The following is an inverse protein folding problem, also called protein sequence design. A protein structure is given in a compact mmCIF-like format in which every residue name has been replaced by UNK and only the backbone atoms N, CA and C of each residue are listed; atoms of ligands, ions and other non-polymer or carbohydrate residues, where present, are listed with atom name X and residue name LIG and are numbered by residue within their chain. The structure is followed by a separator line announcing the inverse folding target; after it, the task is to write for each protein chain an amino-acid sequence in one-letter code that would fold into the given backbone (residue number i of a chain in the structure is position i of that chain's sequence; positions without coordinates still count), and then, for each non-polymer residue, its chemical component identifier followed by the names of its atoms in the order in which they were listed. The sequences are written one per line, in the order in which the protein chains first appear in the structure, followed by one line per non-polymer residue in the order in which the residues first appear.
data_IF_017633157983
#
_entry.id   IF_017633157983
#
_cell.length_a   1.000
_cell.length_b   1.000
_cell.length_c   1.000
_cell.angle_alpha   90.00
_cell.angle_beta   90.00
_cell.angle_gamma   90.00
#
_symmetry.space_group_name_H-M   'P 1'
#
loop_
_entity.id
_entity.type
_entity.pdbx_description
1 polymer ?
#
# COMPACT_ATOMS: atom_id res chain seq x y z
N UNK A 1 4.50 -9.70 11.64
CA UNK A 1 3.77 -8.77 12.36
C UNK A 1 3.57 -7.91 14.10
N UNK A 2 3.76 -9.35 14.35
CA UNK A 2 3.81 -9.32 16.11
C UNK A 2 4.96 -8.44 16.96
N UNK A 3 5.98 -9.08 16.39
CA UNK A 3 7.45 -8.04 16.66
C UNK A 3 7.53 -6.53 16.37
N UNK A 4 7.28 -6.53 15.17
CA UNK A 4 6.76 -4.73 14.70
C UNK A 4 5.76 -3.77 15.52
N UNK A 5 4.87 -4.14 15.79
CA UNK A 5 3.87 -4.18 16.57
C UNK A 5 4.03 -3.84 17.95
N UNK A 6 4.72 -4.88 18.66
CA UNK A 6 5.49 -4.53 20.26
C UNK A 6 6.55 -3.58 20.18
N UNK A 7 7.52 -3.31 18.72
CA UNK A 7 8.07 -2.48 19.03
C UNK A 7 7.67 -0.80 19.15
N UNK A 8 7.11 -0.78 18.12
CA UNK A 8 6.50 0.41 18.10
C UNK A 8 5.69 0.59 19.21
N UNK A 9 5.27 0.01 20.24
CA UNK A 9 4.87 0.54 21.31
C UNK A 9 5.54 1.12 22.40
N UNK A 10 7.01 0.70 22.19
CA UNK A 10 8.16 1.41 23.43
C UNK A 10 9.02 2.76 23.11
N UNK A 11 8.28 3.40 21.99
CA UNK A 11 9.60 4.80 21.89
C UNK A 11 8.74 5.26 20.68
N UNK A 12 8.08 6.93 21.09
CA UNK A 12 7.79 8.14 20.18
C UNK A 12 8.75 7.73 18.93
N UNK A 13 10.16 7.97 19.00
CA UNK A 13 11.12 7.84 17.45
C UNK A 13 10.59 6.44 16.80
N UNK A 14 10.58 5.53 17.49
CA UNK A 14 10.29 4.06 16.60
C UNK A 14 9.52 4.40 16.06
N UNK A 15 8.36 5.11 17.03
CA UNK A 15 6.51 5.46 16.04
C UNK A 15 7.12 6.09 14.45
N UNK A 16 7.68 7.31 14.96
CA UNK A 16 8.26 8.59 13.94
C UNK A 16 8.66 7.54 12.83
N UNK A 17 10.04 6.72 12.99
CA UNK A 17 10.40 6.39 11.73
C UNK A 17 9.87 4.96 11.00
N UNK A 18 8.91 4.51 11.47
CA UNK A 18 7.80 3.30 11.13
C UNK A 18 6.97 4.36 10.08
N UNK A 19 6.47 5.35 10.81
CA UNK A 19 5.02 6.40 10.46
C UNK A 19 5.85 6.76 8.86
N UNK A 20 7.03 6.91 9.16
CA UNK A 20 8.30 8.05 7.95
C UNK A 20 7.66 6.96 6.79
N UNK A 21 8.61 5.52 6.93
CA UNK A 21 8.47 4.64 6.14
C UNK A 21 7.10 4.18 5.42
N UNK A 22 6.27 4.01 6.43
CA UNK A 22 4.63 3.60 5.80
C UNK A 22 3.69 4.83 4.72
N UNK A 23 4.23 6.36 5.27
CA UNK A 23 3.43 7.32 4.65
C UNK A 23 4.03 7.07 3.11
N UNK A 24 5.46 7.01 3.22
CA UNK A 24 6.74 7.13 1.82
C UNK A 24 5.78 5.57 1.16
N UNK A 25 5.48 4.33 1.37
CA UNK A 25 4.98 3.00 1.26
C UNK A 25 3.82 3.76 0.48
N UNK A 26 2.56 3.86 1.26
CA UNK A 26 1.51 4.84 1.05
C UNK A 26 1.66 5.66 -0.27
N UNK A 27 2.37 7.31 -0.44
CA UNK A 27 2.52 7.98 -1.44
C UNK A 27 2.42 7.57 -2.84
N UNK A 28 3.72 6.43 -2.46
CA UNK A 28 4.37 6.26 -3.91
C UNK A 28 3.51 5.20 -4.56
N UNK A 29 2.45 4.75 -3.45
CA UNK A 29 1.44 3.89 -4.06
C UNK A 29 1.90 2.07 -3.87
N UNK A 30 2.49 1.75 -3.25
CA UNK A 30 3.13 0.39 -2.78
C UNK A 30 2.32 0.33 -1.49
N UNK A 31 1.18 0.53 -1.06
CA UNK A 31 0.31 0.11 -0.52
C UNK A 31 -1.44 -0.02 -1.28
N UNK A 32 -1.68 -0.49 -1.62
CA UNK A 32 -3.40 -1.00 -2.59
C UNK A 32 -3.73 -1.16 -1.16
N UNK A 33 -4.74 -0.47 -1.24
CA UNK A 33 -6.08 -0.67 -0.22
C UNK A 33 -7.70 -0.13 -0.51
N UNK A 34 -8.29 -0.34 0.31
CA UNK A 34 -9.68 0.33 -0.61
C UNK A 34 -10.13 1.81 -0.04
N UNK A 35 -10.88 2.31 -0.66
CA UNK A 35 -11.59 4.22 -0.13
C UNK A 35 -12.22 4.35 0.71
N UNK A 36 -12.52 3.49 1.84
CA UNK A 36 -12.36 3.54 3.32
C UNK A 36 -10.77 3.83 3.82
N UNK A 37 -10.19 3.13 3.66
CA UNK A 37 -8.52 3.11 4.03
C UNK A 37 -8.17 4.07 3.62
N UNK A 38 -7.98 4.66 1.95
CA UNK A 38 -7.06 5.10 1.74
C UNK A 38 -7.19 6.78 1.66
N UNK A 39 -8.79 7.08 2.69
CA UNK A 39 -9.70 8.38 2.97
C UNK A 39 -8.80 8.40 4.22
N UNK A 40 -8.51 7.84 5.08
CA UNK A 40 -8.56 7.68 6.48
C UNK A 40 -7.26 8.52 6.17
N UNK A 41 -5.89 7.33 6.05
CA UNK A 41 -4.90 7.60 5.71
C UNK A 41 -4.69 9.28 5.34
N UNK A 42 -5.22 9.73 4.06
CA UNK A 42 -4.99 10.77 3.70
C UNK A 42 -5.88 12.13 4.41
N UNK A 43 -6.47 11.72 5.60
CA UNK A 43 -7.38 12.47 6.76
C UNK A 43 -5.78 12.83 7.80
N UNK A 44 -5.45 11.67 7.68
CA UNK A 44 -4.43 12.06 9.24
C UNK A 44 -3.42 12.47 8.70
N UNK A 45 -3.32 12.24 7.32
CA UNK A 45 -1.76 13.16 6.74
C UNK A 45 -1.85 14.46 6.61
N UNK A 46 -3.27 14.91 6.22
CA UNK A 46 -3.80 15.92 5.88
C UNK A 46 -3.73 16.90 7.66
N UNK A 47 -4.50 15.76 8.73
CA UNK A 47 -4.65 16.72 10.35
C UNK A 47 -2.72 16.93 10.51
N UNK A 48 -1.90 16.32 10.18
CA UNK A 48 -0.63 15.94 10.31
C UNK A 48 0.03 17.36 9.79
N UNK A 49 -0.27 17.36 8.40
CA UNK A 49 0.64 18.66 7.93
C UNK A 49 0.22 20.06 8.39
N UNK A 50 -1.48 20.08 8.53
CA UNK A 50 -1.88 21.36 8.23
C UNK A 50 -3.15 21.58 9.50
N UNK A 51 -3.20 21.01 10.43
CA UNK A 51 -3.64 20.79 12.05
C UNK A 51 -5.44 21.02 11.88
N UNK A 52 -5.96 21.35 12.73
CA UNK A 52 -7.60 21.34 12.63
C UNK A 52 -8.18 22.38 11.55
N UNK A 53 -9.33 22.11 11.30
CA UNK A 53 -9.96 22.73 9.99
C UNK A 53 -10.02 24.14 9.89
N UNK A 54 -9.26 24.71 10.56
CA UNK A 54 -9.76 26.21 10.94
C UNK A 54 -8.52 27.00 10.24
N UNK A 55 -7.27 26.03 10.07
CA UNK A 55 -5.73 26.30 9.07
C UNK A 55 -5.91 25.88 7.85
N UNK A 56 -6.54 24.71 7.86
CA UNK A 56 -6.87 24.08 5.96
C UNK A 56 -6.65 24.66 5.17
N UNK A 57 -5.31 24.76 3.97
CA UNK A 57 -5.56 25.42 2.64
C UNK A 57 -7.32 25.23 1.59
N UNK A 58 -7.14 25.80 0.62
CA UNK A 58 -7.69 24.99 -0.40
C UNK A 58 -7.66 23.99 -0.63
N UNK A 59 -8.73 22.43 -0.86
CA UNK A 59 -7.90 21.27 -1.68
C UNK A 59 -7.88 21.28 -2.98
N UNK A 60 -6.46 21.64 -2.94
CA UNK A 60 -6.82 21.48 -4.75
C UNK A 60 -5.65 20.12 -5.28
N UNK A 61 -5.61 19.78 -6.77
CA UNK A 61 -4.64 18.58 -6.70
C UNK A 61 -3.15 19.01 -5.95
N UNK A 62 -2.55 19.90 -5.83
CA UNK A 62 -1.21 19.82 -5.43
C UNK A 62 -1.23 19.58 -3.74
N UNK A 63 -2.38 19.55 -3.13
CA UNK A 63 -2.29 19.11 -1.71
C UNK A 63 -2.74 17.67 -1.60
N UNK A 64 -3.67 17.62 -2.64
CA UNK A 64 -4.13 16.21 -2.81
C UNK A 64 -2.73 15.25 -2.97
N UNK A 65 -1.86 15.80 -3.90
CA UNK A 65 -0.55 15.01 -4.00
C UNK A 65 0.30 14.84 -2.71
N UNK A 66 0.59 15.54 -2.20
CA UNK A 66 0.62 15.42 -0.59
C UNK A 66 0.49 14.17 -0.06
N UNK A 67 -0.99 13.99 0.18
CA UNK A 67 -1.81 13.12 0.87
C UNK A 67 -2.30 11.74 0.72
N UNK A 68 -2.13 11.54 -0.93
CA UNK A 68 -2.78 10.57 -1.63
C UNK A 68 -1.75 10.45 -2.39
N UNK A 69 -1.56 8.56 -3.15
CA UNK A 69 -1.09 8.09 -3.97
C UNK A 69 -1.87 9.13 -5.20
N UNK A 70 -0.91 9.37 -6.26
CA UNK A 70 -0.81 10.00 -7.56
C UNK A 70 -1.84 9.30 -8.32
N UNK A 71 -2.34 7.96 -8.69
CA UNK A 71 -3.04 7.56 -9.41
C UNK A 71 -4.35 7.14 -8.75
N UNK A 72 -4.83 7.53 -7.52
CA UNK A 72 -6.27 7.78 -6.53
C UNK A 72 -6.78 9.12 -6.86
N UNK A 73 -5.95 10.15 -7.59
CA UNK A 73 -6.76 11.39 -7.45
C UNK A 73 -7.36 11.67 -9.12
N UNK A 74 -8.46 11.76 -9.03
CA UNK A 74 -9.02 12.11 -9.90
C UNK A 74 -8.71 12.95 -10.74
N UNK A 75 -8.55 12.58 -11.91
CA UNK A 75 -8.01 13.69 -13.13
C UNK A 75 -9.05 14.84 -13.02
N UNK A 76 -8.92 16.13 -13.31
CA UNK A 76 -9.46 17.19 -13.35
C UNK A 76 -9.68 17.38 -14.83
N UNK A 77 -10.57 17.02 -15.06
CA UNK A 77 -11.37 17.15 -16.93
C UNK A 77 -11.21 18.80 -17.21
N UNK A 78 -10.42 19.23 -17.83
CA UNK A 78 -10.38 20.39 -18.34
C UNK A 78 -11.55 20.55 -19.04
N UNK A 79 -12.15 21.74 -18.58
CA UNK A 79 -13.31 22.24 -19.48
C UNK A 79 -13.33 22.16 -21.07
N UNK A 80 -14.28 21.36 -21.80
CA UNK A 80 -14.75 20.25 -22.97
C UNK A 80 -14.93 21.91 -24.12
N UNK A 81 -14.47 22.25 -24.94
CA UNK A 81 -14.99 23.48 -25.81
C UNK A 81 -15.88 23.02 -26.18
N UNK A 82 -16.89 22.27 -26.01
CA UNK A 82 -18.37 22.28 -26.83
C UNK A 82 -19.56 22.61 -25.86
N UNK A 83 -20.24 23.72 -26.81
CA UNK A 83 -21.71 24.00 -26.63
C UNK A 83 -22.56 24.03 -25.48
N UNK A 84 -22.87 25.52 -25.44
CA UNK A 84 -24.15 26.15 -24.46
C UNK A 84 -23.75 26.82 -23.37
N UNK A 85 -24.06 28.05 -23.31
CA UNK A 85 -24.67 28.82 -21.93
C UNK A 85 -25.11 27.91 -20.70
N UNK A 86 -24.49 28.16 -19.98
CA UNK A 86 -25.23 28.45 -18.43
C UNK A 86 -24.55 28.86 -17.65
N UNK A 87 -25.05 30.38 -17.00
CA UNK A 87 -24.73 31.17 -15.83
C UNK A 87 -24.69 30.09 -14.67
N UNK A 88 -22.92 31.18 -14.28
CA UNK A 88 -22.95 30.87 -12.63
C UNK A 88 -22.84 29.30 -11.94
N UNK A 89 -22.21 28.04 -12.66
CA UNK A 89 -21.77 27.13 -12.06
C UNK A 89 -20.74 26.32 -12.15
N UNK A 90 -19.21 26.61 -11.39
CA UNK A 90 -18.28 25.73 -11.93
C UNK A 90 -18.82 24.47 -11.81
N UNK A 91 -18.40 23.70 -13.35
CA UNK A 91 -18.15 22.14 -13.44
C UNK A 91 -17.05 21.31 -12.88
N UNK A 92 -17.31 21.36 -11.90
CA UNK A 92 -16.55 20.97 -11.25
C UNK A 92 -16.84 19.25 -10.91
N UNK A 93 -15.53 18.57 -11.80
CA UNK A 93 -15.60 16.86 -11.34
C UNK A 93 -16.14 16.28 -10.51
N UNK A 94 -17.42 15.75 -10.65
CA UNK A 94 -18.22 15.44 -9.43
C UNK A 94 -17.59 14.23 -8.50
N UNK A 95 -16.82 13.23 -9.06
CA UNK A 95 -15.85 12.61 -8.05
C UNK A 95 -15.00 12.92 -7.29
N UNK A 96 -14.25 13.89 -8.14
CA UNK A 96 -12.87 14.83 -7.15
C UNK A 96 -13.65 15.66 -6.06
N UNK A 97 -14.98 16.30 -6.26
CA UNK A 97 -15.58 16.78 -5.14
C UNK A 97 -15.85 16.00 -4.05
N UNK A 98 -16.61 14.94 -4.32
CA UNK A 98 -17.11 13.72 -3.43
C UNK A 98 -16.06 13.43 -2.67
N UNK A 99 -14.51 12.93 -3.59
CA UNK A 99 -13.27 12.23 -2.94
C UNK A 99 -12.88 13.55 -1.69
N UNK A 100 -12.59 14.70 -2.04
CA UNK A 100 -12.29 15.90 -1.04
C UNK A 100 -13.22 16.27 0.15
N UNK A 101 -14.51 15.65 -0.68
CA UNK A 101 -15.46 15.77 1.00
C UNK A 101 -15.81 14.80 1.65
N UNK A 102 -15.23 13.58 1.31
CA UNK A 102 -14.95 12.24 2.26
C UNK A 102 -13.73 12.39 3.29
N UNK A 103 -12.98 13.00 2.47
CA UNK A 103 -11.49 13.22 2.98
C UNK A 103 -11.65 13.98 4.75
N UNK A 104 -12.00 15.46 3.97
CA UNK A 104 -12.74 16.54 4.96
C UNK A 104 -13.32 15.82 5.93
N UNK A 105 -14.02 14.81 5.78
CA UNK A 105 -15.42 14.88 6.54
C UNK A 105 -14.97 13.72 7.60
N UNK A 106 -13.52 12.98 7.03
CA UNK A 106 -12.48 11.85 8.18
C UNK A 106 -11.87 12.82 8.94
N UNK A 107 -10.84 14.02 8.43
CA UNK A 107 -10.10 14.96 8.72
C UNK A 107 -11.23 15.97 10.02
N UNK A 108 -12.48 16.20 9.78
CA UNK A 108 -13.38 16.46 11.11
C UNK A 108 -13.12 15.71 11.83
N UNK A 109 -12.97 14.39 12.17
CA UNK A 109 -12.70 13.56 13.30
C UNK A 109 -11.73 13.71 14.18
N UNK A 110 -10.76 13.76 13.78
CA UNK A 110 -9.42 14.13 14.05
C UNK A 110 -8.42 15.52 14.67
N UNK A 111 -9.95 15.75 14.88
CA UNK A 111 -9.39 17.40 15.49
C UNK A 111 -8.48 17.14 16.74
N UNK A 112 -7.82 18.01 17.35
CA UNK A 112 -7.41 17.97 18.68
C UNK A 112 -6.52 16.35 18.76
N UNK A 113 -6.14 15.50 17.58
CA UNK A 113 -5.28 14.73 17.89
C UNK A 113 -3.75 15.63 17.95
N UNK A 114 -3.15 14.31 19.31
CA UNK A 114 -1.73 14.76 18.56
C UNK A 114 -0.95 13.96 17.91
N UNK A 115 0.33 14.31 17.55
CA UNK A 115 1.11 13.96 16.00
C UNK A 115 1.60 12.72 16.64
N UNK A 116 1.79 11.51 17.93
CA UNK A 116 2.28 10.53 18.21
C UNK A 116 1.10 9.49 17.98
N UNK A 117 -0.09 9.98 17.98
CA UNK A 117 -1.27 9.42 18.21
C UNK A 117 -1.98 9.57 17.04
N UNK A 118 -1.27 10.67 15.96
CA UNK A 118 -2.11 10.46 14.48
C UNK A 118 -1.09 9.34 13.86
N UNK A 119 0.38 9.13 13.85
CA UNK A 119 1.18 8.52 13.63
C UNK A 119 0.82 7.11 13.98
N UNK A 120 0.69 6.56 15.15
CA UNK A 120 0.00 5.16 15.87
C UNK A 120 -1.21 4.89 14.50
N UNK A 121 -2.38 6.04 14.72
CA UNK A 121 -3.59 5.90 13.69
C UNK A 121 -3.17 5.49 12.43
N UNK A 122 -2.19 6.56 11.41
CA UNK A 122 -1.94 6.09 10.46
C UNK A 122 -0.78 4.12 10.63
N UNK A 123 -0.49 4.37 11.02
CA UNK A 123 0.35 2.60 11.39
C UNK A 123 -1.18 1.61 11.53
N UNK A 124 -1.75 1.95 12.35
CA UNK A 124 -3.01 0.77 12.47
C UNK A 124 -3.43 0.37 11.68
N UNK A 125 -3.89 1.48 10.22
CA UNK A 125 -4.63 0.99 9.38
C UNK A 125 -3.21 0.49 8.43
N UNK A 126 -2.38 0.78 8.09
CA UNK A 126 -1.07 0.64 7.77
C UNK A 126 -0.82 -1.55 8.06
N UNK A 127 -0.81 -1.24 9.41
CA UNK A 127 -0.85 -3.39 9.90
C UNK A 127 -1.84 -3.85 9.53
N UNK A 128 -2.72 -3.45 9.00
CA UNK A 128 -3.88 -4.21 8.40
C UNK A 128 -3.61 -4.98 7.08
N UNK A 129 -2.70 -4.23 6.39
CA UNK A 129 -2.25 -4.20 4.58
C UNK A 129 -1.67 -5.55 5.09
N UNK A 130 -1.53 -6.42 3.85
CA UNK A 130 -0.64 -7.64 3.28
C UNK A 130 0.94 -7.22 2.78
N UNK A 131 0.68 -5.87 2.58
CA UNK A 131 1.61 -5.21 1.90
C UNK A 131 2.72 -4.35 3.30
N UNK A 132 2.29 -4.25 3.84
CA UNK A 132 3.16 -3.75 4.90
C UNK A 132 4.33 -4.78 5.67
N UNK A 133 5.66 -3.44 5.42
CA UNK A 133 6.89 -4.11 5.78
C UNK A 133 7.61 -5.04 4.67
N UNK A 134 7.60 -4.52 3.83
CA UNK A 134 7.25 -5.61 2.45
C UNK A 134 8.99 -4.94 1.84
N UNK A 135 9.76 -6.07 1.90
CA UNK A 135 10.87 -5.36 0.69
C UNK A 135 10.00 -5.54 -0.91
N UNK A 136 10.18 -4.68 -1.86
CA UNK A 136 9.38 -4.53 -3.06
C UNK A 136 10.74 -5.05 -3.74
N UNK A 137 10.91 -5.56 -4.95
CA UNK A 137 11.44 -6.16 -6.04
C UNK A 137 10.74 -5.67 -7.33
N UNK A 138 11.38 -5.11 -8.50
CA UNK A 138 11.20 -4.69 -9.74
C UNK A 138 10.69 -6.19 -10.86
N UNK A 139 9.84 -6.20 -11.19
CA UNK A 139 9.82 -7.39 -11.77
C UNK A 139 9.10 -7.49 -13.16
N UNK A 140 9.03 -8.63 -14.09
CA UNK A 140 7.78 -8.80 -14.66
C UNK A 140 6.81 -10.12 -14.78
N UNK A 141 5.49 -10.09 -14.94
CA UNK A 141 4.84 -11.22 -14.20
C UNK A 141 4.25 -11.75 -15.63
N UNK A 142 4.62 -13.25 -16.46
CA UNK A 142 4.34 -13.52 -16.82
C UNK A 142 2.81 -14.75 -16.64
N UNK A 143 1.49 -14.59 -16.83
CA UNK A 143 0.73 -15.01 -16.19
C UNK A 143 0.11 -16.11 -17.33
N UNK A 144 0.49 -17.53 -16.72
CA UNK A 144 0.04 -19.10 -17.72
C UNK A 144 -1.06 -18.35 -18.58
N UNK A 145 -2.07 -18.26 -17.94
CA UNK A 145 -3.44 -18.36 -18.94
C UNK A 145 -4.24 -17.06 -18.45
N UNK A 146 -4.92 -16.11 -18.90
CA UNK A 146 -4.70 -16.00 -20.90
C UNK A 146 -3.06 -15.39 -20.71
N UNK A 147 -2.32 -15.81 -21.66
CA UNK A 147 -0.93 -14.68 -21.94
C UNK A 147 -1.17 -13.82 -22.41
N UNK A 148 -1.34 -12.57 -21.15
CA UNK A 148 -1.41 -11.16 -21.30
C UNK A 148 -0.17 -10.46 -20.91
N UNK A 149 1.00 -10.87 -22.10
CA UNK A 149 2.04 -10.37 -22.21
C UNK A 149 3.35 -10.44 -20.90
N UNK A 150 4.35 -9.48 -20.65
CA UNK A 150 5.04 -9.53 -19.79
C UNK A 150 4.33 -8.34 -18.92
N UNK A 151 3.60 -8.37 -18.04
CA UNK A 151 3.06 -7.58 -16.98
C UNK A 151 3.90 -6.91 -16.20
N UNK A 152 4.50 -5.36 -15.96
CA UNK A 152 5.39 -5.00 -15.24
C UNK A 152 4.56 -4.57 -13.92
N UNK A 153 5.16 -5.72 -12.58
CA UNK A 153 4.72 -5.82 -10.94
C UNK A 153 5.89 -4.74 -10.32
N UNK A 154 5.43 -4.48 -9.25
CA UNK A 154 6.29 -4.60 -8.11
C UNK A 154 5.92 -5.87 -7.17
N UNK A 155 7.15 -6.98 -7.04
CA UNK A 155 6.78 -8.11 -5.84
C UNK A 155 7.15 -7.44 -4.24
N UNK A 156 6.20 -7.51 -3.79
CA UNK A 156 6.36 -7.35 -2.53
C UNK A 156 6.42 -8.54 -1.40
N UNK A 157 7.60 -8.45 -0.73
CA UNK A 157 8.12 -9.34 0.34
C UNK A 157 8.08 -9.41 1.87
N UNK A 158 7.49 -10.04 2.82
CA UNK A 158 7.24 -9.76 3.95
C UNK A 158 6.78 -11.12 4.97
N UNK A 159 7.01 -10.99 5.95
CA UNK A 159 6.44 -11.81 6.95
C UNK A 159 5.40 -12.71 6.89
N UNK A 160 4.06 -11.89 6.46
CA UNK A 160 2.95 -12.24 5.54
C UNK A 160 2.94 -13.49 4.70
N UNK A 161 3.81 -12.91 3.77
CA UNK A 161 3.56 -13.71 2.36
C UNK A 161 4.49 -12.74 1.55
N UNK A 162 3.96 -13.42 -0.47
CA UNK A 162 4.25 -12.22 -1.19
C UNK A 162 2.70 -11.69 -1.76
N UNK A 163 3.43 -10.14 -2.01
CA UNK A 163 2.61 -9.25 -2.71
C UNK A 163 2.52 -8.83 -4.36
N UNK A 164 1.50 -8.82 -5.24
CA UNK A 164 2.30 -8.68 -6.52
C UNK A 164 1.50 -7.69 -6.80
N UNK A 165 2.10 -6.04 -7.26
CA UNK A 165 1.38 -5.22 -7.28
C UNK A 165 1.65 -4.57 -9.34
N UNK A 166 0.69 -4.52 -10.10
CA UNK A 166 0.74 -4.07 -11.21
C UNK A 166 1.12 -2.12 -11.12
N UNK A 167 2.48 -2.16 -11.51
CA UNK A 167 3.32 -1.15 -11.35
C UNK A 167 3.17 -0.09 -12.26
N UNK A 168 2.00 -0.13 -12.99
CA UNK A 168 1.33 0.40 -13.44
C UNK A 168 -0.02 2.01 -13.17
N UNK A 169 -0.70 0.54 -12.69
CA UNK A 169 -2.33 0.63 -11.87
C UNK A 169 -1.84 1.00 -10.17
N UNK A 170 -1.08 0.37 -9.83
CA UNK A 170 -0.67 0.24 -8.09
C UNK A 170 -1.88 -0.73 -7.87
N UNK A 171 -2.69 -1.51 -8.35
CA UNK A 171 -3.71 -2.51 -8.06
C UNK A 171 -3.07 -3.51 -8.05
N UNK A 172 -3.47 -3.99 -6.15
CA UNK A 172 -2.58 -5.62 -5.93
C UNK A 172 -3.14 -6.76 -6.71
N UNK A 173 -3.03 -6.97 -7.07
CA UNK A 173 -2.86 -8.59 -8.69
C UNK A 173 -3.28 -9.55 -7.94
N UNK A 174 -2.36 -9.91 -6.70
CA UNK A 174 -2.14 -11.29 -6.21
C UNK A 174 -1.86 -11.25 -4.68
N UNK A 175 -1.74 -11.63 -3.65
CA UNK A 175 -1.74 -12.12 -2.32
C UNK A 175 -1.40 -13.36 -1.97
N UNK A 176 -0.24 -13.52 -1.75
CA UNK A 176 -0.21 -15.18 -1.39
C UNK A 176 0.60 -15.18 0.08
N UNK A 177 0.16 -15.90 1.04
CA UNK A 177 0.38 -16.08 2.32
C UNK A 177 1.61 -17.23 1.89
N UNK A 178 2.44 -16.49 2.91
CA UNK A 178 3.63 -17.65 3.26
C UNK A 178 3.02 -18.97 3.36
N UNK A 179 1.67 -19.55 4.11
CA UNK A 179 1.86 -20.84 4.36
C UNK A 179 1.75 -21.77 2.69
N UNK A 180 0.76 -21.14 1.90
CA UNK A 180 0.24 -21.63 0.72
C UNK A 180 1.09 -21.47 -0.38
N UNK A 181 2.25 -20.37 -0.54
CA UNK A 181 3.05 -19.83 -1.19
C UNK A 181 4.46 -20.99 -1.41
N UNK A 182 3.99 -21.95 -2.55
CA UNK A 182 5.62 -21.96 -3.11
C UNK A 182 6.16 -21.67 -4.39
N UNK A 183 7.58 -22.05 -4.11
CA UNK A 183 8.58 -20.92 -4.83
C UNK A 183 9.54 -21.61 -5.81
N UNK A 184 9.58 -21.80 -6.60
CA UNK A 184 10.73 -22.72 -7.84
C UNK A 184 11.74 -21.81 -8.25
N UNK A 185 12.84 -21.75 -7.58
CA UNK A 185 13.61 -21.34 -8.11
C UNK A 185 14.48 -21.85 -9.08
N UNK A 186 15.14 -20.87 -10.39
CA UNK A 186 15.98 -22.32 -11.33
C UNK A 186 17.57 -21.39 -10.68
N UNK A 187 18.23 -22.21 -10.38
CA UNK A 187 19.63 -21.40 -9.96
C UNK A 187 19.74 -21.05 -11.49
N UNK A 188 21.04 -20.22 -11.98
CA UNK A 188 21.54 -19.48 -13.29
C UNK A 188 20.22 -18.89 -14.10
N UNK A 189 18.72 -18.80 -13.78
CA UNK A 189 18.05 -17.88 -14.60
C UNK A 189 17.30 -16.82 -13.16
N UNK A 190 16.85 -15.75 -14.46
CA UNK A 190 16.66 -14.79 -14.05
C UNK A 190 14.67 -14.55 -13.75
N UNK A 191 14.56 -16.32 -13.65
CA UNK A 191 13.09 -16.05 -12.78
C UNK A 191 12.60 -17.02 -12.15
N UNK A 192 11.58 -17.04 -11.34
CA UNK A 192 11.18 -18.01 -10.20
C UNK A 192 9.78 -18.00 -10.84
N UNK A 193 9.01 -19.72 -10.37
CA UNK A 193 7.82 -19.75 -10.49
C UNK A 193 6.67 -19.50 -9.08
N UNK A 194 6.01 -18.88 -9.15
CA UNK A 194 5.62 -18.40 -7.52
C UNK A 194 3.73 -19.16 -7.58
N UNK A 195 3.61 -20.28 -7.08
CA UNK A 195 2.51 -21.22 -6.92
C UNK A 195 2.06 -20.94 -5.49
N UNK A 196 0.28 -21.07 -5.57
CA UNK A 196 -0.45 -21.05 -4.48
C UNK A 196 -1.61 -22.02 -4.56
N UNK A 197 -1.63 -23.09 -3.63
CA UNK A 197 -2.22 -24.15 -3.31
C UNK A 197 -3.48 -24.08 -3.38
N UNK A 198 -3.86 -22.23 -2.33
CA UNK A 198 -5.42 -22.40 -2.11
C UNK A 198 -5.85 -21.08 -3.62
N UNK A 199 -5.12 -20.91 -4.52
CA UNK A 199 -5.85 -19.88 -5.22
C UNK A 199 -5.78 -20.37 -6.87
N UNK A 200 -5.51 -21.49 -7.39
CA UNK A 200 -5.25 -21.64 -8.60
C UNK A 200 -4.39 -20.22 -9.47
N UNK A 201 -3.46 -19.64 -8.81
CA UNK A 201 -2.36 -18.89 -9.03
C UNK A 201 -1.28 -19.71 -9.20
N UNK A 202 -0.57 -19.12 -10.22
CA UNK A 202 0.81 -19.50 -11.06
C UNK A 202 1.35 -18.67 -12.14
N UNK A 203 2.41 -18.04 -11.71
CA UNK A 203 3.04 -17.14 -12.22
C UNK A 203 4.37 -17.34 -12.81
N UNK A 204 5.19 -16.90 -13.35
CA UNK A 204 6.27 -16.42 -13.60
C UNK A 204 6.78 -15.35 -13.72
N UNK A 205 7.77 -15.46 -12.20
CA UNK A 205 8.25 -14.14 -11.95
C UNK A 205 9.34 -13.71 -12.95
N UNK A 206 9.68 -12.61 -13.69
CA UNK A 206 11.16 -12.68 -13.87
C UNK A 206 11.95 -11.42 -13.84
N UNK A 207 13.03 -11.33 -13.03
CA UNK A 207 13.65 -10.32 -12.41
C UNK A 207 15.18 -10.78 -12.35
N UNK A 208 15.81 -10.41 -12.69
CA UNK A 208 17.85 -10.33 -12.21
C UNK A 208 18.30 -10.49 -10.74
N UNK A 209 16.59 -9.86 -9.78
CA UNK A 209 17.03 -10.49 -8.47
C UNK A 209 16.23 -11.81 -8.09
N UNK A 210 15.87 -12.39 -8.98
CA UNK A 210 15.61 -13.77 -8.35
C UNK A 210 15.72 -14.36 -7.54
N UNK A 211 17.19 -14.61 -7.33
CA UNK A 211 17.79 -15.03 -5.95
C UNK A 211 17.79 -14.63 -4.85
N UNK A 212 17.78 -13.00 -4.94
CA UNK A 212 17.57 -12.88 -3.67
C UNK A 212 15.87 -12.48 -2.69
N UNK A 213 15.00 -12.40 -3.47
CA UNK A 213 13.85 -13.09 -3.27
C UNK A 213 13.36 -14.26 -3.07
N UNK A 214 14.05 -15.38 -3.63
CA UNK A 214 14.33 -16.98 -3.23
C UNK A 214 14.83 -16.59 -1.90
N UNK A 215 16.01 -15.91 -1.32
CA UNK A 215 16.38 -16.35 0.04
C UNK A 215 15.74 -15.73 1.04
N UNK A 216 15.12 -14.32 0.35
CA UNK A 216 14.44 -13.67 1.58
C UNK A 216 13.33 -14.53 2.08
N UNK A 217 12.76 -15.28 1.39
CA UNK A 217 11.27 -15.91 1.11
C UNK A 217 11.62 -17.10 2.34
N UNK A 218 12.65 -17.75 1.79
CA UNK A 218 13.16 -19.15 2.77
C UNK A 218 13.81 -18.85 4.37
N UNK A 219 14.63 -17.58 4.36
CA UNK A 219 14.37 -16.87 5.85
C UNK A 219 13.05 -16.43 6.15
N UNK A 220 12.35 -15.72 5.80
CA UNK A 220 11.39 -15.70 6.42
C UNK A 220 10.43 -16.78 6.80
N UNK A 221 10.51 -17.61 5.98
CA UNK A 221 9.54 -19.03 6.31
C UNK A 221 9.87 -19.64 7.73
N UNK A 222 11.47 -19.67 7.72
CA UNK A 222 12.29 -20.19 8.65
C UNK A 222 11.24 -19.24 10.03
N UNK A 223 12.13 -18.32 9.86
CA UNK A 223 12.09 -17.25 11.25
C UNK A 223 10.32 -17.20 11.60
N UNK A 224 9.57 -17.37 10.57
CA UNK A 224 8.07 -17.26 10.77
C UNK A 224 7.62 -18.69 11.95
N UNK A 225 7.86 -19.84 11.53
CA UNK A 225 7.69 -21.46 11.80
C UNK A 225 8.58 -21.40 13.06
N UNK A 226 9.74 -20.58 13.62
CA UNK A 226 10.35 -20.39 14.51
C UNK A 226 10.03 -20.19 15.66
N UNK A 227 9.00 -18.44 15.68
CA UNK A 227 7.97 -17.75 15.99
C UNK A 227 6.63 -18.81 16.87
N UNK A 228 6.47 -19.92 16.16
CA UNK A 228 4.91 -20.40 16.26
C UNK A 228 5.66 -21.43 17.41
N UNK A 229 6.36 -22.17 16.74
CA UNK A 229 6.79 -23.28 18.25
C UNK A 229 7.19 -22.51 19.17
N UNK A 230 8.16 -22.01 18.92
CA UNK A 230 8.23 -21.26 20.96
C UNK A 230 7.35 -20.51 21.44
N UNK A 231 6.08 -20.43 21.04
CA UNK A 231 4.86 -19.82 21.60
C UNK A 231 4.11 -21.10 22.37
N UNK A 232 4.66 -21.81 21.93
CA UNK A 232 4.07 -23.00 22.84
C UNK A 232 4.70 -23.66 23.95
N UNK A 233 5.87 -23.39 24.19
CA UNK A 233 6.60 -23.17 25.17
C UNK A 233 6.01 -22.67 26.57
N UNK A 234 5.29 -21.47 26.49
CA UNK A 234 4.68 -20.88 27.74
C UNK A 234 3.21 -21.63 27.64
N UNK A 235 2.71 -22.35 28.53
CA UNK A 235 1.50 -22.67 28.86
C UNK A 235 1.63 -23.47 29.66
#
# INVERSE_FOLDING_TARGET
MAIIRTLARKSPVAISLLYSEAEHNFLVGLYPCDAKCYIQLAAIILQRLYGDHQHLPAIDPSVLAHILPRHLIPPISAPSPSTSINVGGSVTNSTYNQLVNKILSAHKQLANTNLVQLQLLFLKYCWSLNVYGCTFFKAFMLMSKPLRGNLPVHVGVNDWGMSVINATTHKQVAALELKSLELKYTPNTNYLEATSRKRDFVATITTPQSMLINNLLKQLKTKVEAARSGSTSHQ
#
